data_IF_298647731183
#
_entry.id   IF_298647731183
#
_cell.length_a   1.000
_cell.length_b   1.000
_cell.length_c   1.000
_cell.angle_alpha   90.00
_cell.angle_beta   90.00
_cell.angle_gamma   90.00
#
_symmetry.space_group_name_H-M   'P 1'
#
loop_
_entity.id
_entity.type
_entity.pdbx_description
1 polymer ?
#
# COMPACT_ATOMS: atom_id res chain seq x y z
N UNK A 1 -7.35 -12.49 -10.89
CA UNK A 1 -6.93 -14.11 -11.25
C UNK A 1 -5.48 -14.23 -11.19
N UNK A 2 -4.52 -13.31 -10.73
CA UNK A 2 -3.41 -13.40 -10.90
C UNK A 2 -2.50 -14.39 -9.86
N UNK A 3 -3.33 -14.47 -8.43
CA UNK A 3 -3.43 -15.33 -7.02
C UNK A 3 -3.61 -16.90 -7.41
N UNK A 4 -3.99 -17.29 -8.84
CA UNK A 4 -4.24 -18.81 -9.22
C UNK A 4 -2.47 -19.23 -10.01
N UNK A 5 -2.11 -18.73 -10.81
CA UNK A 5 -0.48 -18.15 -11.13
C UNK A 5 0.69 -17.54 -10.22
N UNK A 6 0.40 -16.96 -9.59
CA UNK A 6 1.94 -16.44 -8.15
C UNK A 6 1.82 -16.69 -7.44
N UNK A 7 0.38 -17.35 -6.62
CA UNK A 7 0.66 -17.51 -4.93
C UNK A 7 1.73 -18.87 -4.76
N UNK A 8 1.67 -19.64 -5.16
CA UNK A 8 2.70 -20.79 -4.90
C UNK A 8 4.15 -20.86 -5.06
N UNK A 9 4.79 -20.94 -4.38
CA UNK A 9 6.39 -20.92 -4.37
C UNK A 9 7.14 -22.30 -5.21
N UNK A 10 6.17 -22.86 -4.89
CA UNK A 10 6.83 -24.27 -6.03
C UNK A 10 6.47 -24.39 -7.66
N UNK A 11 5.26 -23.87 -7.48
CA UNK A 11 5.04 -23.80 -9.18
C UNK A 11 3.95 -22.63 -9.62
N UNK A 12 4.46 -22.03 -10.41
CA UNK A 12 3.71 -21.19 -11.08
C UNK A 12 5.05 -20.27 -11.79
N UNK A 13 3.83 -18.64 -11.87
CA UNK A 13 4.55 -17.56 -12.42
C UNK A 13 4.87 -16.21 -11.54
N UNK A 14 6.00 -15.88 -10.93
CA UNK A 14 5.62 -15.15 -10.07
C UNK A 14 5.34 -13.54 -10.59
N UNK A 15 4.81 -12.70 -9.45
CA UNK A 15 4.08 -11.39 -9.38
C UNK A 15 4.91 -10.87 -10.27
N UNK A 16 5.65 -10.39 -9.80
CA UNK A 16 6.91 -9.73 -10.60
C UNK A 16 7.12 -9.99 -12.15
N UNK A 17 7.03 -10.96 -12.91
CA UNK A 17 6.78 -11.38 -14.01
C UNK A 17 6.00 -10.57 -14.58
N UNK A 18 4.45 -10.74 -13.82
CA UNK A 18 3.17 -10.62 -13.99
C UNK A 18 3.64 -8.93 -14.60
N UNK A 19 4.08 -8.29 -13.58
CA UNK A 19 4.35 -7.21 -13.47
C UNK A 19 4.67 -6.25 -15.00
N UNK A 20 6.12 -7.25 -14.76
CA UNK A 20 6.93 -6.40 -16.52
C UNK A 20 5.70 -6.83 -17.73
N UNK A 21 5.33 -8.11 -17.83
CA UNK A 21 4.66 -8.21 -19.24
C UNK A 21 3.67 -6.86 -19.38
N UNK A 22 2.66 -6.78 -18.02
CA UNK A 22 1.71 -5.53 -17.90
C UNK A 22 2.54 -4.17 -18.59
N UNK A 23 3.47 -4.28 -17.80
CA UNK A 23 4.97 -2.78 -17.94
C UNK A 23 4.96 -2.59 -19.68
N UNK A 24 5.46 -3.97 -20.23
CA UNK A 24 5.76 -3.99 -21.91
C UNK A 24 4.16 -4.30 -22.58
N UNK A 25 3.43 -4.29 -21.88
CA UNK A 25 1.51 -3.85 -22.58
C UNK A 25 1.18 -2.78 -22.76
N UNK A 26 1.67 -2.22 -22.05
CA UNK A 26 1.05 -0.77 -22.01
C UNK A 26 0.24 0.08 -20.97
N UNK A 27 0.26 -1.52 -19.68
CA UNK A 27 -0.79 -1.00 -18.60
C UNK A 27 -0.12 0.47 -17.51
N UNK A 28 -1.05 1.18 -17.73
CA UNK A 28 -1.11 2.45 -16.97
C UNK A 28 -0.66 2.61 -15.35
N UNK A 29 -1.85 1.14 -14.88
CA UNK A 29 -2.37 0.90 -13.42
C UNK A 29 -2.00 -0.61 -12.73
N UNK A 30 -1.31 -1.11 -12.05
CA UNK A 30 -1.34 -2.52 -11.61
C UNK A 30 -1.68 -2.42 -10.24
N UNK A 31 -2.92 -3.56 -10.15
CA UNK A 31 -3.00 -3.78 -8.51
C UNK A 31 -1.96 -4.55 -7.94
N UNK A 32 -1.61 -4.50 -6.95
CA UNK A 32 -0.27 -4.49 -6.59
C UNK A 32 -0.52 -5.24 -4.91
N UNK A 33 -0.10 -6.60 -4.18
CA UNK A 33 -0.41 -6.93 -2.82
C UNK A 33 -0.52 -6.08 -2.03
N UNK A 34 -1.28 -6.25 -0.96
CA UNK A 34 -1.04 -4.70 -0.01
C UNK A 34 -0.19 -5.48 1.04
N UNK A 35 0.33 -5.07 1.51
CA UNK A 35 1.79 -5.29 2.68
C UNK A 35 1.23 -6.16 4.21
N UNK A 36 -0.14 -5.52 4.38
CA UNK A 36 -0.85 -5.10 5.66
C UNK A 36 -2.59 -5.56 5.21
N UNK A 37 -2.59 -6.00 3.82
CA UNK A 37 -3.97 -5.88 3.91
C UNK A 37 -4.60 -7.71 3.43
N UNK A 38 -5.85 -7.67 3.14
CA UNK A 38 -6.59 -9.17 3.09
C UNK A 38 -5.59 -10.58 2.18
N UNK A 39 -5.30 -9.75 1.27
CA UNK A 39 -4.20 -10.20 0.58
C UNK A 39 -2.51 -10.25 0.63
N UNK A 40 -2.32 -12.42 0.49
CA UNK A 40 -0.82 -12.23 0.83
C UNK A 40 0.51 -11.47 0.05
N UNK A 41 0.92 -10.53 0.94
CA UNK A 41 1.97 -9.73 0.73
C UNK A 41 3.46 -9.87 1.52
N UNK A 42 4.44 -10.67 1.17
CA UNK A 42 5.74 -10.60 1.90
C UNK A 42 6.64 -9.19 1.86
N UNK A 43 6.82 -8.34 2.40
CA UNK A 43 7.24 -6.89 2.40
C UNK A 43 8.44 -7.02 1.73
N UNK A 44 9.55 -7.49 2.09
CA UNK A 44 10.50 -7.43 1.13
C UNK A 44 10.37 -7.92 -0.55
N UNK A 45 9.81 -8.73 -0.92
CA UNK A 45 8.73 -9.76 -2.15
C UNK A 45 8.53 -8.61 -2.69
N UNK A 46 6.98 -7.87 -2.04
CA UNK A 46 6.37 -6.59 -2.52
C UNK A 46 6.82 -5.29 -2.93
N UNK A 47 7.98 -5.26 -2.03
CA UNK A 47 8.85 -3.65 -2.66
C UNK A 47 9.87 -3.77 -3.90
N UNK A 48 10.23 -5.54 -3.83
CA UNK A 48 11.08 -5.62 -5.20
C UNK A 48 9.96 -5.72 -6.20
N UNK A 49 8.84 -5.99 -6.51
CA UNK A 49 7.53 -5.97 -7.21
C UNK A 49 7.45 -4.21 -7.32
N UNK A 50 7.53 -3.35 -6.43
CA UNK A 50 6.92 -2.19 -7.00
C UNK A 50 8.22 -1.54 -7.31
N UNK A 51 9.73 -2.04 -6.96
CA UNK A 51 10.95 -1.23 -8.05
C UNK A 51 10.70 -1.77 -9.44
N UNK A 52 9.74 -2.53 -9.73
CA UNK A 52 9.82 -3.07 -11.13
C UNK A 52 9.25 -2.14 -12.06
N UNK A 53 7.92 -1.18 -11.26
CA UNK A 53 6.69 -0.45 -11.61
C UNK A 53 7.35 0.89 -11.86
N UNK A 54 7.95 2.06 -11.21
CA UNK A 54 7.95 3.28 -11.48
C UNK A 54 9.69 3.12 -11.88
N UNK A 55 10.37 2.79 -11.45
CA UNK A 55 11.88 3.06 -11.83
C UNK A 55 12.14 2.56 -13.15
N UNK A 56 13.26 3.35 -14.10
CA UNK A 56 13.57 2.78 -15.66
C UNK A 56 14.56 1.77 -15.50
N UNK A 57 15.50 1.91 -13.93
CA UNK A 57 16.60 1.11 -13.85
C UNK A 57 16.36 0.36 -12.41
N UNK A 58 16.55 -1.02 -12.19
CA UNK A 58 16.17 -1.95 -11.46
C UNK A 58 17.98 -2.68 -11.32
N UNK A 59 18.03 -2.53 -10.01
CA UNK A 59 19.79 -3.35 -9.83
C UNK A 59 19.45 -4.53 -9.49
N UNK A 60 19.75 -5.64 -9.87
CA UNK A 60 19.80 -6.95 -8.86
C UNK A 60 19.57 -7.27 -7.46
N UNK A 61 18.11 -7.21 -6.73
CA UNK A 61 18.60 -8.00 -5.92
C UNK A 61 18.03 -8.85 -5.51
N UNK A 62 18.93 -9.88 -4.53
CA UNK A 62 17.81 -11.27 -4.50
C UNK A 62 17.20 -10.67 -3.40
N UNK A 63 17.50 -10.26 -1.84
CA UNK A 63 16.49 -10.21 -0.79
C UNK A 63 15.51 -9.47 -1.05
N UNK A 64 14.97 -8.86 -2.27
CA UNK A 64 14.24 -8.25 -2.78
C UNK A 64 13.21 -8.80 -3.91
N UNK A 65 13.96 -10.10 -4.09
CA UNK A 65 13.54 -11.57 -5.41
C UNK A 65 13.91 -10.86 -6.63
N UNK A 66 14.72 -9.54 -7.05
CA UNK A 66 15.25 -9.09 -8.19
C UNK A 66 16.34 -10.15 -8.27
N UNK A 67 16.57 -10.85 -9.34
CA UNK A 67 17.47 -12.22 -9.99
C UNK A 67 18.45 -11.31 -10.93
N UNK A 68 18.04 -10.45 -11.74
CA UNK A 68 18.14 -9.68 -12.83
C UNK A 68 18.45 -8.40 -12.35
N UNK A 69 19.49 -7.97 -13.38
CA UNK A 69 19.40 -5.93 -13.81
C UNK A 69 18.47 -6.04 -14.71
N UNK A 70 17.51 -5.20 -14.56
CA UNK A 70 16.58 -4.37 -15.48
C UNK A 70 16.69 -3.06 -15.82
N UNK A 71 16.92 -2.63 -17.15
CA UNK A 71 16.77 -1.53 -17.16
C UNK A 71 15.69 -1.14 -18.65
N UNK A 72 14.75 -0.35 -17.81
CA UNK A 72 13.38 -0.51 -19.28
C UNK A 72 13.97 1.16 -20.01
N UNK A 73 15.10 1.34 -20.55
CA UNK A 73 15.21 2.17 -21.58
C UNK A 73 14.43 3.19 -21.52
N UNK A 74 13.95 3.94 -20.79
CA UNK A 74 12.85 4.97 -20.69
C UNK A 74 11.11 4.62 -21.02
N UNK A 75 11.50 3.29 -21.12
CA UNK A 75 9.86 2.82 -21.16
C UNK A 75 9.04 3.41 -19.74
N UNK A 76 7.80 3.98 -19.81
CA UNK A 76 7.22 4.66 -18.99
C UNK A 76 6.69 3.60 -18.08
N UNK A 77 6.73 4.36 -16.61
CA UNK A 77 6.38 3.59 -15.47
C UNK A 77 5.35 3.19 -15.05
N UNK A 78 4.88 2.18 -14.50
CA UNK A 78 3.28 2.11 -14.15
C UNK A 78 3.13 2.52 -12.39
N UNK A 79 2.07 3.29 -12.41
CA UNK A 79 1.54 3.52 -10.83
C UNK A 79 1.21 1.80 -10.24
N UNK A 80 1.78 1.61 -9.66
CA UNK A 80 1.43 0.43 -8.19
C UNK A 80 0.48 1.26 -7.69
N UNK A 81 -1.04 0.06 -7.81
CA UNK A 81 -1.92 0.34 -6.68
C UNK A 81 -2.15 -0.52 -5.69
N UNK A 82 -1.87 0.60 -4.78
CA UNK A 82 -1.73 -0.51 -3.49
C UNK A 82 -2.06 0.03 -2.25
N UNK A 83 -2.64 -0.09 -1.18
CA UNK A 83 -2.72 0.55 0.03
C UNK A 83 -1.35 0.19 1.18
N UNK A 84 -0.49 1.06 1.10
CA UNK A 84 0.54 1.06 2.03
C UNK A 84 1.89 1.96 1.75
N UNK A 85 2.52 2.25 2.24
CA UNK A 85 3.62 3.35 2.23
C UNK A 85 4.53 2.98 0.87
N UNK A 86 3.96 2.97 -0.39
CA UNK A 86 4.61 2.77 -1.69
C UNK A 86 5.37 4.12 -2.15
N UNK A 87 5.36 5.14 -1.57
CA UNK A 87 5.67 6.63 -2.11
C UNK A 87 4.72 7.93 -2.48
N UNK A 88 5.19 8.25 -3.28
CA UNK A 88 4.14 9.37 -3.65
C UNK A 88 3.07 9.14 -5.00
N UNK A 89 3.48 7.90 -5.58
CA UNK A 89 3.38 7.88 -6.80
C UNK A 89 2.64 6.51 -7.07
N UNK A 90 1.68 6.13 -5.91
CA UNK A 90 1.13 5.20 -5.81
C UNK A 90 -0.64 5.65 -5.88
N UNK A 91 -1.43 5.17 -5.95
CA UNK A 91 -3.09 4.69 -5.71
C UNK A 91 -3.34 3.67 -4.70
N UNK A 92 -3.84 4.23 -3.76
CA UNK A 92 -3.96 3.66 -2.51
C UNK A 92 -6.12 3.55 -2.34
N UNK A 93 -6.37 2.30 -2.96
CA UNK A 93 -8.02 1.95 -2.88
C UNK A 93 -9.10 1.98 -2.01
N UNK A 94 -9.69 2.49 -0.99
CA UNK A 94 -10.26 1.95 -0.06
C UNK A 94 -11.79 1.77 -0.50
N UNK A 95 -12.19 0.45 -0.57
CA UNK A 95 -13.56 -0.12 -0.92
C UNK A 95 -14.25 -0.20 -0.04
N UNK A 96 -14.27 -1.19 1.15
CA UNK A 96 -14.53 -1.31 2.29
C UNK A 96 -14.04 0.09 3.12
N UNK A 97 -13.16 0.20 3.37
CA UNK A 97 -12.76 1.75 4.33
C UNK A 97 -13.67 3.14 3.32
N UNK A 98 -14.31 2.80 2.34
CA UNK A 98 -15.32 4.09 2.12
C UNK A 98 -16.64 3.88 2.59
N UNK A 99 -17.04 2.33 1.86
CA UNK A 99 -18.26 2.40 1.93
C UNK A 99 -19.23 1.80 3.32
N UNK A 100 -17.85 1.25 4.02
CA UNK A 100 -18.29 0.32 5.85
C UNK A 100 -18.43 1.99 6.50
N UNK A 101 -18.07 2.77 6.07
CA UNK A 101 -17.74 3.86 7.28
C UNK A 101 -19.79 4.24 7.79
N UNK A 102 -19.23 4.51 9.21
CA UNK A 102 -21.01 4.80 10.25
C UNK A 102 -21.74 6.13 9.63
N UNK A 103 -20.71 6.89 9.05
CA UNK A 103 -21.71 8.28 8.52
C UNK A 103 -21.78 7.87 6.85
N UNK A 104 -21.64 6.48 5.97
CA UNK A 104 -22.38 6.42 4.75
C UNK A 104 -20.53 7.13 3.91
N UNK A 105 -21.03 6.92 2.71
CA UNK A 105 -20.01 6.96 1.65
C UNK A 105 -19.06 8.73 1.44
N UNK A 106 -19.52 9.60 1.82
CA UNK A 106 -19.00 10.76 1.87
C UNK A 106 -18.11 11.26 3.03
N UNK A 107 -18.32 10.90 4.24
CA UNK A 107 -17.73 11.22 5.38
C UNK A 107 -16.58 9.83 5.20
N UNK A 108 -17.25 8.83 4.59
CA UNK A 108 -15.44 7.73 4.37
C UNK A 108 -14.78 8.67 3.46
N UNK A 109 -15.03 8.97 2.43
CA UNK A 109 -14.19 9.59 1.69
C UNK A 109 -13.06 10.57 2.14
N UNK A 110 -14.22 11.05 2.92
CA UNK A 110 -12.97 12.58 4.22
C UNK A 110 -12.39 12.11 4.87
N UNK A 111 -12.77 10.96 5.67
CA UNK A 111 -11.93 10.16 6.38
C UNK A 111 -10.51 9.67 5.61
N UNK A 112 -10.79 9.04 4.77
CA UNK A 112 -9.58 8.81 4.26
C UNK A 112 -8.70 9.54 3.54
N UNK A 113 -9.09 10.64 2.91
CA UNK A 113 -8.52 11.78 2.83
C UNK A 113 -7.59 12.95 3.23
N UNK A 114 -8.29 13.15 4.57
CA UNK A 114 -7.72 14.04 5.67
C UNK A 114 -6.71 12.71 6.25
N UNK A 115 -6.57 11.74 6.53
CA UNK A 115 -5.62 10.77 7.07
C UNK A 115 -4.19 11.01 6.12
N UNK A 116 -5.21 10.91 4.65
CA UNK A 116 -3.57 10.73 3.37
C UNK A 116 -2.52 12.30 3.80
N UNK A 117 -3.43 13.06 3.85
CA UNK A 117 -2.75 14.76 4.26
C UNK A 117 -2.20 14.54 4.79
N UNK A 118 -2.78 14.36 5.85
CA UNK A 118 -1.81 14.35 7.32
C UNK A 118 -0.48 13.67 7.83
N UNK A 119 -0.46 12.81 7.00
CA UNK A 119 0.56 11.82 7.07
C UNK A 119 1.62 12.15 5.94
N UNK A 120 1.09 12.88 4.87
CA UNK A 120 2.02 13.65 3.79
C UNK A 120 2.74 14.64 4.23
N UNK A 121 2.12 15.43 4.78
CA UNK A 121 2.04 16.10 5.95
C UNK A 121 3.27 16.11 6.71
N UNK A 122 3.14 15.29 8.07
CA UNK A 122 3.88 14.62 9.16
C UNK A 122 4.98 14.10 8.13
N UNK A 123 5.20 13.57 7.37
CA UNK A 123 6.43 13.19 6.64
C UNK A 123 7.27 14.23 6.20
N UNK A 124 6.59 15.27 5.30
CA UNK A 124 7.34 16.24 4.30
C UNK A 124 8.13 17.09 6.26
N UNK A 125 7.74 16.85 6.98
CA UNK A 125 7.75 17.48 8.46
C UNK A 125 8.74 17.42 8.62
N UNK A 126 9.35 15.82 8.37
CA UNK A 126 10.39 14.91 8.90
C UNK A 126 9.60 13.72 10.00
N UNK A 127 8.52 13.86 10.43
CA UNK A 127 8.21 12.63 11.10
C UNK A 127 8.27 11.42 10.67
N UNK A 128 8.56 10.68 11.49
CA UNK A 128 8.70 9.11 11.46
C UNK A 128 7.51 8.29 11.10
N UNK A 129 6.99 7.84 9.97
CA UNK A 129 5.45 7.72 10.14
C UNK A 129 5.08 6.25 10.43
N UNK A 130 6.26 5.47 10.83
CA UNK A 130 6.83 4.25 11.01
C UNK A 130 6.26 4.33 12.39
N UNK A 131 6.78 5.29 13.16
CA UNK A 131 6.56 5.24 14.91
C UNK A 131 5.75 5.81 15.19
N UNK A 132 5.28 7.28 14.18
CA UNK A 132 4.54 8.18 14.84
C UNK A 132 3.12 8.31 14.16
N UNK A 133 3.13 7.53 13.09
CA UNK A 133 1.47 7.38 12.46
C UNK A 133 0.26 7.55 13.26
N UNK A 134 0.26 6.55 14.55
CA UNK A 134 -1.09 6.73 15.36
C UNK A 134 -1.10 7.87 15.93
N UNK A 135 -0.10 8.74 16.39
CA UNK A 135 -0.64 10.02 17.05
C UNK A 135 -0.87 10.94 15.84
N UNK A 136 -0.49 11.23 14.95
CA UNK A 136 -0.91 11.84 13.51
C UNK A 136 -2.25 11.71 13.09
N UNK A 137 -2.71 10.52 12.95
CA UNK A 137 -3.95 10.34 12.96
C UNK A 137 -5.07 10.65 14.15
N UNK A 138 -4.89 10.73 15.45
CA UNK A 138 -5.39 10.75 16.41
C UNK A 138 -5.14 12.77 16.47
N UNK A 139 -4.23 13.53 15.97
CA UNK A 139 -4.03 14.39 15.96
C UNK A 139 -5.19 15.25 14.84
N UNK A 140 -5.19 14.61 13.94
CA UNK A 140 -6.26 14.57 12.29
C UNK A 140 -7.53 14.61 12.97
N UNK A 141 -7.89 13.26 13.90
CA UNK A 141 -8.90 13.89 14.29
C UNK A 141 -9.95 14.51 15.24
N UNK A 142 -8.76 15.39 15.87
CA UNK A 142 -9.12 16.43 17.17
C UNK A 142 -10.10 17.25 16.26
N UNK A 143 -9.78 17.31 14.72
CA UNK A 143 -10.30 19.07 14.00
C UNK A 143 -10.93 18.18 12.78
N UNK A 144 -11.26 17.03 12.46
CA UNK A 144 -12.16 16.17 11.33
C UNK A 144 -12.66 15.11 12.10
N UNK A 145 -13.63 15.21 12.36
CA UNK A 145 -14.50 13.56 12.81
C UNK A 145 -14.75 12.83 12.27
N UNK A 146 -14.52 13.08 10.95
CA UNK A 146 -14.41 11.79 10.14
C UNK A 146 -13.60 10.21 10.21
N UNK A 147 -12.68 11.12 10.39
CA UNK A 147 -11.09 9.99 10.93
C UNK A 147 -11.59 9.80 11.75
N UNK A 148 -12.09 10.28 13.24
CA UNK A 148 -12.32 9.68 14.46
C UNK A 148 -13.54 8.51 14.75
N UNK A 149 -14.73 8.59 13.79
CA UNK A 149 -15.73 7.70 13.55
C UNK A 149 -15.00 6.44 13.00
N UNK A 150 -14.28 6.81 12.49
CA UNK A 150 -13.68 5.66 11.32
C UNK A 150 -13.10 4.92 12.01
N UNK A 151 -12.03 5.66 13.03
CA UNK A 151 -11.05 5.02 13.98
C UNK A 151 -11.90 4.21 14.95
N UNK A 152 -12.77 4.18 15.30
CA UNK A 152 -13.69 3.66 16.09
C UNK A 152 -13.98 2.74 15.86
N UNK A 153 -14.67 2.30 14.36
CA UNK A 153 -14.98 1.50 13.73
C UNK A 153 -14.01 0.32 13.27
N UNK A 154 -13.05 0.75 13.25
CA UNK A 154 -11.76 -0.41 12.48
C UNK A 154 -10.40 -0.56 13.80
N UNK A 155 -10.59 -0.03 14.70
CA UNK A 155 -9.24 0.16 15.51
C UNK A 155 -8.72 -1.22 16.03
N UNK A 156 -9.92 -2.25 15.97
CA UNK A 156 -9.33 -3.64 16.48
C UNK A 156 -9.15 -4.25 14.80
N UNK A 157 -9.05 -4.40 13.48
CA UNK A 157 -9.35 -5.00 12.58
C UNK A 157 -7.73 -5.23 12.38
N UNK A 158 -7.37 -6.52 12.85
CA UNK A 158 -5.80 -6.76 12.33
C UNK A 158 -5.67 -8.15 11.42
N UNK A 159 -5.04 -8.21 10.50
CA UNK A 159 -5.36 -9.42 9.41
C UNK A 159 -3.81 -9.55 9.94
N UNK A 160 -3.70 -10.98 10.53
CA UNK A 160 -2.52 -11.62 10.96
C UNK A 160 -2.36 -12.42 9.83
N UNK A 161 -1.68 -12.63 8.84
CA UNK A 161 -1.20 -13.51 7.78
C UNK A 161 0.20 -13.33 8.45
N UNK A 162 1.32 -14.59 8.22
CA UNK A 162 2.13 -15.36 8.54
C UNK A 162 3.68 -14.41 9.00
N UNK A 163 3.51 -12.75 8.45
CA UNK A 163 5.05 -12.14 8.12
C UNK A 163 4.68 -10.58 8.91
N UNK A 164 5.76 -10.28 9.42
CA UNK A 164 5.75 -8.86 10.13
C UNK A 164 5.64 -7.98 10.10
N UNK A 165 5.13 -6.74 10.33
CA UNK A 165 5.59 -4.91 10.83
C UNK A 165 5.25 -4.02 9.86
N UNK A 166 4.54 -2.93 9.94
CA UNK A 166 4.34 -1.78 9.35
C UNK A 166 4.25 -1.06 8.10
N UNK A 167 3.18 -0.34 8.46
CA UNK A 167 2.95 1.02 7.38
C UNK A 167 1.79 0.78 6.74
N UNK A 168 0.49 1.51 7.17
CA UNK A 168 0.05 2.73 7.38
C UNK A 168 -0.20 3.36 5.77
N UNK A 169 -1.44 2.60 5.52
CA UNK A 169 -2.33 3.52 4.61
C UNK A 169 -4.07 2.95 4.39
N UNK A 170 -4.27 1.41 4.37
CA UNK A 170 -5.78 0.92 4.76
C UNK A 170 -5.60 1.10 6.22
N UNK A 171 -4.64 1.67 6.64
CA UNK A 171 -4.49 1.22 8.08
C UNK A 171 -4.42 2.15 8.83
N UNK A 172 -4.40 3.65 8.53
CA UNK A 172 -4.08 4.94 8.79
C UNK A 172 -5.39 4.73 9.78
N UNK A 173 -6.50 4.12 9.50
CA UNK A 173 -7.71 4.23 10.72
C UNK A 173 -7.74 3.08 11.29
N UNK A 174 -6.76 2.06 11.25
CA UNK A 174 -6.49 0.98 11.32
C UNK A 174 -5.58 0.11 12.38
N UNK A 175 -4.33 0.96 12.56
CA UNK A 175 -3.52 0.30 13.34
C UNK A 175 -3.23 1.26 14.31
N UNK A 176 -3.79 0.69 15.50
CA UNK A 176 -3.15 1.39 16.89
C UNK A 176 -3.52 2.55 17.41
N UNK A 177 -5.06 2.67 17.44
CA UNK A 177 -5.59 3.65 18.27
C UNK A 177 -5.46 3.32 19.65
N UNK A 178 -4.66 2.50 20.27
CA UNK A 178 -4.37 2.30 21.98
C UNK A 178 -2.49 2.71 22.10
#
# INVERSE_FOLDING_TARGET
MHAVIDRQENHGIPFRVLAKALRMSGGDHIHHCTVLGKLEGERDITLGHVDQLPDDFIKRDRSRGSYFTQDWVSLLGVLPGASGNFGDDSVLPFGGGTLGHPWRNVPGVVANRVALEACVQARNEGRDLARQGNEIIREASKWSPEPAAACEVWKEINMKLKQWILCNALILITLNCN
#
